data_IF_061091174231
#
_entry.id   IF_061091174231
#
_cell.length_a   1.000
_cell.length_b   1.000
_cell.length_c   1.000
_cell.angle_alpha   90.00
_cell.angle_beta   90.00
_cell.angle_gamma   90.00
#
_symmetry.space_group_name_H-M   'P 1'
#
loop_
_entity.id
_entity.type
_entity.pdbx_description
1 polymer ?
#
# COMPACT_ATOMS: atom_id res chain seq x y z
N UNK A 1 -18.03 -2.20 -18.64
CA UNK A 1 -19.36 -2.48 -19.09
C UNK A 1 -19.46 -2.86 -20.42
N UNK A 2 -20.60 -4.22 -20.69
CA UNK A 2 -20.85 -4.78 -22.33
C UNK A 2 -22.36 -4.86 -22.52
N UNK A 3 -23.20 -5.14 -23.63
CA UNK A 3 -22.86 -3.51 -24.76
C UNK A 3 -22.50 -2.38 -24.46
N UNK A 4 -21.21 -1.63 -24.83
CA UNK A 4 -20.47 -0.40 -24.09
C UNK A 4 -21.29 0.48 -25.54
N UNK A 5 -23.12 0.63 -25.28
CA UNK A 5 -23.63 1.38 -26.68
C UNK A 5 -24.20 2.13 -25.74
N UNK A 6 -24.62 3.60 -26.12
CA UNK A 6 -25.20 4.29 -25.98
C UNK A 6 -26.93 4.46 -25.95
N UNK A 7 -27.13 3.39 -26.87
CA UNK A 7 -28.59 2.75 -27.70
C UNK A 7 -29.01 1.51 -26.91
N UNK A 8 -28.02 0.66 -26.41
CA UNK A 8 -28.76 -0.50 -25.70
C UNK A 8 -28.08 -0.56 -24.00
N UNK A 9 -29.04 -1.57 -23.63
CA UNK A 9 -29.60 -1.50 -22.38
C UNK A 9 -27.77 -2.41 -21.94
N UNK A 10 -26.85 -2.23 -20.96
CA UNK A 10 -25.94 -2.92 -21.03
C UNK A 10 -26.23 -4.48 -20.21
N UNK A 11 -25.90 -5.51 -20.50
CA UNK A 11 -26.14 -6.94 -20.01
C UNK A 11 -25.11 -7.51 -19.21
N UNK A 12 -23.92 -6.87 -18.91
CA UNK A 12 -22.94 -6.67 -17.96
C UNK A 12 -21.79 -5.95 -17.84
N UNK A 13 -21.64 -5.92 -16.25
CA UNK A 13 -20.98 -4.87 -15.74
C UNK A 13 -19.80 -5.98 -14.68
N UNK A 14 -18.52 -5.37 -14.84
CA UNK A 14 -17.69 -5.79 -14.14
C UNK A 14 -16.94 -4.93 -13.38
N UNK A 15 -17.33 -5.06 -12.00
CA UNK A 15 -16.54 -3.71 -11.03
C UNK A 15 -15.04 -4.76 -10.43
N UNK A 16 -14.18 -3.66 -10.11
CA UNK A 16 -12.99 -4.14 -9.19
C UNK A 16 -13.24 -3.13 -8.19
N UNK A 17 -13.44 -3.45 -6.89
CA UNK A 17 -13.44 -2.73 -5.09
C UNK A 17 -12.55 -3.04 -4.71
N UNK A 18 -12.04 -1.80 -4.09
CA UNK A 18 -10.83 -1.89 -2.73
C UNK A 18 -11.37 -1.80 -1.77
N UNK A 19 -11.07 -1.77 -0.78
CA UNK A 19 -11.44 -1.02 0.39
C UNK A 19 -9.95 -1.10 1.44
N UNK A 20 -9.54 0.23 1.96
CA UNK A 20 -8.24 -0.07 3.12
C UNK A 20 -8.59 0.54 4.34
N UNK A 21 -8.20 -0.34 5.23
CA UNK A 21 -8.47 0.13 6.70
C UNK A 21 -7.54 -0.65 7.59
N UNK A 22 -6.59 0.19 8.27
CA UNK A 22 -6.29 -0.08 9.58
C UNK A 22 -6.76 -1.39 10.34
N UNK A 23 -8.17 -1.53 10.25
CA UNK A 23 -9.27 -1.82 11.29
C UNK A 23 -9.59 -2.92 10.26
N UNK A 24 -9.20 -4.31 10.66
CA UNK A 24 -9.54 -5.39 10.36
C UNK A 24 -11.07 -5.50 10.04
N UNK A 25 -11.45 -5.74 11.59
CA UNK A 25 -13.14 -5.75 11.62
C UNK A 25 -13.92 -4.92 11.04
N UNK A 26 -13.29 -3.74 10.91
CA UNK A 26 -13.97 -2.68 9.65
C UNK A 26 -14.01 -3.27 8.84
N UNK A 27 -12.67 -4.14 7.91
CA UNK A 27 -13.24 -4.34 6.61
C UNK A 27 -13.71 -5.50 6.32
N UNK A 28 -13.79 -6.41 7.62
CA UNK A 28 -14.86 -7.18 7.80
C UNK A 28 -16.13 -7.18 7.47
N UNK A 29 -16.60 -6.07 8.33
CA UNK A 29 -18.37 -5.83 8.65
C UNK A 29 -18.22 -4.72 7.02
N UNK A 30 -17.44 -4.34 6.40
CA UNK A 30 -17.63 -3.51 5.29
C UNK A 30 -18.08 -4.47 3.98
N UNK A 31 -16.90 -5.54 4.24
CA UNK A 31 -17.66 -6.77 2.91
C UNK A 31 -18.75 -7.12 3.02
N UNK A 32 -18.97 -7.90 4.49
CA UNK A 32 -20.29 -8.56 5.15
C UNK A 32 -21.56 -7.42 4.55
N UNK A 33 -21.21 -5.89 4.58
CA UNK A 33 -22.52 -4.94 3.98
C UNK A 33 -22.29 -4.93 2.87
N UNK A 34 -21.40 -4.87 2.35
CA UNK A 34 -21.37 -5.01 0.59
C UNK A 34 -22.04 -5.87 0.18
N UNK A 35 -21.82 -7.35 0.52
CA UNK A 35 -22.44 -8.81 0.16
C UNK A 35 -24.02 -8.46 0.28
N UNK A 36 -24.05 -7.98 1.22
CA UNK A 36 -25.78 -8.10 1.82
C UNK A 36 -26.57 -6.71 1.05
N UNK A 37 -25.64 -5.96 0.66
CA UNK A 37 -25.94 -4.78 -0.36
C UNK A 37 -26.41 -5.62 -1.61
N UNK A 38 -25.59 -6.12 -2.32
CA UNK A 38 -25.56 -6.46 -3.54
C UNK A 38 -26.44 -7.75 -4.18
N UNK A 39 -27.03 -8.56 -2.90
CA UNK A 39 -27.96 -9.40 -2.86
C UNK A 39 -29.49 -8.67 -2.85
N UNK A 40 -29.26 -7.71 -2.07
CA UNK A 40 -30.70 -6.63 -2.10
C UNK A 40 -31.14 -6.55 -2.93
N UNK A 41 -29.57 -5.65 -3.84
CA UNK A 41 -30.12 -4.67 -5.14
C UNK A 41 -30.60 -5.85 -6.24
N UNK A 42 -29.80 -6.98 -6.50
CA UNK A 42 -29.93 -7.86 -7.53
C UNK A 42 -31.54 -8.64 -7.14
N UNK A 43 -32.05 -9.59 -5.88
CA UNK A 43 -33.41 -9.25 -5.79
C UNK A 43 -33.95 -8.07 -6.68
N UNK A 44 -34.24 -6.88 -6.02
CA UNK A 44 -35.09 -5.83 -5.96
C UNK A 44 -34.60 -5.66 -7.91
N UNK A 45 -33.69 -5.79 -8.72
CA UNK A 45 -33.71 -5.55 -10.22
C UNK A 45 -33.53 -6.30 -10.74
N UNK A 46 -33.96 -8.00 -10.70
CA UNK A 46 -34.17 -8.98 -11.24
C UNK A 46 -32.94 -9.22 -11.86
N UNK A 47 -31.91 -9.18 -11.21
CA UNK A 47 -30.50 -9.52 -11.94
C UNK A 47 -29.24 -10.14 -11.38
N UNK A 48 -28.37 -10.63 -11.67
CA UNK A 48 -27.70 -11.46 -11.24
C UNK A 48 -26.23 -10.73 -11.01
N UNK A 49 -25.30 -11.91 -10.43
CA UNK A 49 -24.24 -11.36 -9.78
C UNK A 49 -22.96 -12.16 -9.51
N UNK A 50 -21.98 -12.48 -9.41
CA UNK A 50 -20.54 -13.34 -9.19
C UNK A 50 -19.72 -12.19 -8.32
N UNK A 51 -18.86 -12.87 -7.65
CA UNK A 51 -17.63 -12.39 -7.12
C UNK A 51 -16.86 -13.48 -7.41
N UNK A 52 -15.89 -12.90 -8.50
CA UNK A 52 -15.10 -13.96 -9.30
C UNK A 52 -13.74 -14.17 -8.09
N UNK A 53 -13.60 -13.23 -7.34
CA UNK A 53 -12.37 -13.10 -6.33
C UNK A 53 -12.73 -12.14 -5.37
N UNK A 54 -11.94 -12.59 -3.96
CA UNK A 54 -12.27 -11.91 -2.29
C UNK A 54 -11.13 -12.17 -2.08
N UNK A 55 -10.43 -10.96 -1.99
CA UNK A 55 -9.20 -11.03 -0.89
C UNK A 55 -8.93 -10.10 0.24
N UNK A 56 -9.00 -10.46 1.51
CA UNK A 56 -8.54 -10.09 2.46
C UNK A 56 -6.99 -9.74 3.16
N UNK A 57 -6.57 -8.68 3.09
CA UNK A 57 -4.63 -8.76 3.56
C UNK A 57 -4.78 -8.35 4.79
N UNK A 58 -4.17 -9.01 5.58
CA UNK A 58 -4.06 -8.51 6.87
C UNK A 58 -2.82 -7.27 7.05
N UNK A 59 -2.62 -6.32 7.81
CA UNK A 59 -1.59 -5.25 7.94
C UNK A 59 -0.29 -5.94 8.15
N UNK A 60 0.62 -5.86 7.65
CA UNK A 60 1.99 -6.43 7.70
C UNK A 60 2.59 -5.24 8.39
N UNK A 61 3.49 -6.08 9.65
CA UNK A 61 5.07 -5.02 9.89
C UNK A 61 5.69 -5.41 9.28
N UNK A 62 6.88 -4.06 9.19
CA UNK A 62 7.84 -4.63 8.44
C UNK A 62 9.11 -4.83 9.93
N UNK A 63 9.99 -5.31 9.29
CA UNK A 63 11.15 -5.38 9.64
C UNK A 63 11.90 -4.52 10.77
N UNK A 64 11.63 -4.70 12.24
CA UNK A 64 11.88 -3.44 13.37
C UNK A 64 13.51 -3.06 13.67
N UNK A 65 14.66 -4.20 13.31
CA UNK A 65 15.83 -3.81 13.21
C UNK A 65 16.53 -2.93 12.35
N UNK A 66 15.58 -3.01 11.18
CA UNK A 66 15.80 -2.46 10.18
C UNK A 66 15.16 -0.72 10.37
N UNK A 67 14.04 -0.42 10.45
CA UNK A 67 13.00 0.19 11.19
C UNK A 67 14.56 1.46 11.89
N UNK A 68 14.65 0.78 12.99
CA UNK A 68 15.80 0.71 14.09
C UNK A 68 16.90 1.86 13.58
N UNK A 69 17.75 0.74 12.14
CA UNK A 69 18.89 0.60 11.50
C UNK A 69 18.64 2.34 10.66
N UNK A 70 17.37 2.71 10.14
CA UNK A 70 17.00 3.59 9.39
C UNK A 70 17.36 4.77 10.17
N UNK A 71 16.50 4.69 11.32
CA UNK A 71 16.72 6.23 12.27
C UNK A 71 17.66 6.14 12.65
N UNK A 72 18.66 5.53 13.12
CA UNK A 72 19.78 5.60 13.52
C UNK A 72 20.78 6.48 12.24
N UNK A 73 20.88 6.17 11.05
CA UNK A 73 21.53 6.40 10.37
C UNK A 73 21.01 8.03 9.96
N UNK A 74 19.29 8.06 9.73
CA UNK A 74 18.86 9.13 9.74
C UNK A 74 19.76 9.94 10.88
N UNK A 75 19.92 9.44 12.39
CA UNK A 75 20.66 10.67 12.73
C UNK A 75 21.93 10.76 12.76
N UNK A 76 22.57 9.94 12.20
CA UNK A 76 24.10 10.40 11.90
C UNK A 76 24.28 11.30 10.73
N UNK A 77 23.33 11.66 9.94
CA UNK A 77 22.88 12.28 8.45
C UNK A 77 22.73 13.77 8.93
N UNK A 78 21.44 13.71 10.11
CA UNK A 78 21.04 15.26 10.89
C UNK A 78 19.72 15.51 10.02
N UNK A 79 19.27 13.99 9.65
CA UNK A 79 17.96 14.48 9.32
C UNK A 79 16.67 14.09 9.91
N UNK A 80 15.89 14.68 10.26
CA UNK A 80 14.57 14.36 10.81
C UNK A 80 13.86 13.12 10.05
N UNK A 81 13.12 11.75 11.06
CA UNK A 81 12.79 10.64 10.33
C UNK A 81 11.80 10.42 11.28
N UNK A 82 10.64 9.37 10.74
CA UNK A 82 9.66 9.45 11.77
C UNK A 82 9.11 7.92 11.27
N UNK A 83 8.21 7.31 11.91
CA UNK A 83 7.57 6.54 11.59
C UNK A 83 6.62 6.72 10.29
N UNK A 84 6.30 5.40 9.05
CA UNK A 84 4.80 5.77 8.46
C UNK A 84 4.28 4.59 7.98
N UNK A 85 2.85 4.73 7.59
CA UNK A 85 2.50 3.84 7.39
C UNK A 85 1.98 3.76 5.78
N UNK A 86 2.30 2.53 4.97
CA UNK A 86 1.89 2.68 3.66
C UNK A 86 0.49 2.01 3.55
N UNK A 87 -0.51 2.25 2.79
CA UNK A 87 -1.56 1.94 2.04
C UNK A 87 -1.17 1.03 0.96
N UNK A 88 -0.29 1.71 -0.14
CA UNK A 88 0.32 1.89 -1.03
C UNK A 88 0.69 0.45 -1.49
N UNK A 89 0.30 -0.36 -2.65
CA UNK A 89 1.51 -1.46 -2.95
C UNK A 89 2.87 -1.08 -3.35
N UNK A 90 3.78 -2.14 -2.54
CA UNK A 90 5.03 -1.64 -3.08
C UNK A 90 5.53 -3.35 -3.09
N UNK A 91 6.68 -3.57 -3.96
CA UNK A 91 7.19 -5.20 -4.32
C UNK A 91 7.73 -5.57 -2.78
N UNK A 92 8.25 -4.56 -2.16
CA UNK A 92 8.83 -4.96 -0.80
C UNK A 92 7.51 -5.50 0.24
N UNK A 93 6.75 -5.33 -0.01
CA UNK A 93 5.24 -5.92 0.75
C UNK A 93 5.32 -7.31 0.93
N UNK A 94 5.47 -7.51 -0.86
CA UNK A 94 5.09 -9.01 -1.02
C UNK A 94 6.22 -9.92 -0.36
N UNK A 95 7.51 -9.47 -0.55
CA UNK A 95 9.19 -10.01 -0.28
C UNK A 95 9.33 -10.22 1.60
N UNK A 96 8.32 -9.35 2.10
CA UNK A 96 8.11 -9.22 3.39
C UNK A 96 7.74 -10.56 4.52
N UNK A 97 7.22 -11.53 3.55
CA UNK A 97 6.87 -13.01 3.52
C UNK A 97 7.82 -13.84 4.09
N UNK A 98 9.19 -13.87 3.22
CA UNK A 98 10.48 -14.48 3.47
C UNK A 98 11.58 -13.68 3.25
N UNK A 99 11.60 -12.95 3.77
CA UNK A 99 12.98 -11.52 3.84
C UNK A 99 12.59 -10.18 4.66
N UNK A 100 13.44 -10.21 5.69
CA UNK A 100 13.48 -8.96 6.19
C UNK A 100 13.47 -7.50 5.49
N UNK A 101 12.47 -6.60 5.34
CA UNK A 101 12.33 -5.64 4.47
C UNK A 101 12.01 -4.44 5.45
N UNK A 102 12.57 -3.17 4.74
CA UNK A 102 12.22 -1.90 5.42
C UNK A 102 11.75 -1.36 4.07
N UNK A 103 11.38 0.27 4.14
CA UNK A 103 10.86 1.25 3.09
C UNK A 103 11.18 2.19 3.51
N UNK A 104 11.86 3.15 3.13
CA UNK A 104 12.04 4.69 3.04
C UNK A 104 11.46 5.32 2.09
N UNK A 105 10.78 6.27 2.88
CA UNK A 105 10.23 7.21 2.26
C UNK A 105 10.60 8.81 2.56
N UNK A 106 10.88 9.63 1.08
CA UNK A 106 10.95 11.11 1.17
C UNK A 106 9.46 11.90 0.91
N UNK A 107 9.34 12.90 1.38
CA UNK A 107 8.29 13.67 0.93
C UNK A 107 7.98 13.99 -0.41
N UNK A 108 6.58 13.71 -0.95
CA UNK A 108 6.24 13.96 -1.89
C UNK A 108 5.74 15.53 -1.89
N UNK A 109 5.37 16.52 -2.73
CA UNK A 109 5.00 17.70 -2.93
C UNK A 109 2.78 17.95 -2.47
N UNK A 110 2.77 18.02 -1.56
CA UNK A 110 1.14 17.90 -1.39
C UNK A 110 1.05 16.46 -1.07
N UNK A 111 1.76 15.73 -1.17
CA UNK A 111 1.36 14.03 -0.81
C UNK A 111 1.08 13.33 -2.50
N UNK A 112 1.03 14.33 -3.24
CA UNK A 112 0.68 13.90 -4.67
C UNK A 112 0.99 12.72 -5.50
N UNK A 113 0.33 12.02 -5.95
CA UNK A 113 0.86 10.31 -6.49
C UNK A 113 -0.03 10.07 -7.82
N UNK A 114 0.83 9.28 -8.59
CA UNK A 114 0.04 8.58 -9.46
C UNK A 114 -0.96 9.90 -10.68
N UNK A 115 0.12 11.15 -10.63
CA UNK A 115 -0.23 12.40 -11.63
C UNK A 115 1.04 12.98 -12.00
N UNK A 116 0.78 13.88 -13.19
CA UNK A 116 1.57 14.73 -13.81
C UNK A 116 2.27 15.62 -13.01
N UNK A 117 1.85 15.96 -12.22
CA UNK A 117 2.34 16.97 -10.97
C UNK A 117 2.82 16.64 -9.55
N UNK A 118 3.10 15.02 -9.71
CA UNK A 118 3.89 14.30 -8.69
C UNK A 118 5.20 15.30 -8.28
N UNK A 119 5.55 15.76 -7.47
CA UNK A 119 7.34 16.08 -7.40
C UNK A 119 7.76 16.24 -6.07
N UNK A 120 9.12 15.56 -6.03
CA UNK A 120 9.77 15.54 -5.23
C UNK A 120 11.01 16.88 -5.02
N UNK A 121 11.35 17.62 -4.74
CA UNK A 121 12.41 18.49 -4.36
C UNK A 121 13.52 18.03 -4.43
N UNK A 122 14.51 18.55 -5.46
CA UNK A 122 16.22 18.09 -4.99
C UNK A 122 16.97 17.80 -4.20
N UNK A 123 16.32 17.88 -3.13
CA UNK A 123 17.34 18.61 -1.51
C UNK A 123 16.46 17.20 -0.83
N UNK A 124 15.63 17.01 -0.74
CA UNK A 124 14.95 15.12 -0.30
C UNK A 124 15.30 14.21 -1.42
N UNK A 125 15.32 14.21 -2.47
CA UNK A 125 15.86 13.11 -3.56
C UNK A 125 17.57 12.86 -2.98
N UNK A 126 18.19 13.93 -2.49
CA UNK A 126 19.30 13.75 -2.04
C UNK A 126 19.68 12.52 -0.87
N UNK A 127 18.55 13.41 0.10
CA UNK A 127 18.92 12.80 1.28
C UNK A 127 18.39 11.61 1.75
N UNK A 128 17.22 11.18 0.58
CA UNK A 128 16.70 9.57 0.05
C UNK A 128 18.07 8.90 -0.16
N UNK A 129 18.83 9.43 -1.33
CA UNK A 129 19.98 8.60 -1.55
C UNK A 129 20.68 8.64 -0.43
N UNK A 130 20.73 9.72 0.28
CA UNK A 130 22.24 9.55 1.54
C UNK A 130 21.56 8.81 2.52
N UNK A 131 20.52 8.47 2.88
CA UNK A 131 19.72 7.45 3.97
C UNK A 131 19.83 5.68 3.02
N UNK A 132 19.69 6.03 2.03
CA UNK A 132 19.18 4.49 1.44
C UNK A 132 21.20 3.60 1.34
N UNK A 133 22.15 4.82 1.13
CA UNK A 133 23.46 4.72 1.21
C UNK A 133 23.55 3.96 2.34
N UNK A 134 23.74 4.96 3.10
CA UNK A 134 24.13 4.52 4.89
C UNK A 134 23.09 3.24 4.96
N UNK A 135 22.15 3.40 5.25
CA UNK A 135 21.24 2.09 5.43
C UNK A 135 21.50 0.66 4.79
N UNK A 136 22.08 0.62 3.84
CA UNK A 136 22.91 -0.39 3.15
C UNK A 136 24.13 -0.58 3.26
N UNK A 137 24.62 0.12 3.28
CA UNK A 137 26.40 0.01 4.25
C UNK A 137 26.17 -0.65 5.54
N UNK A 138 25.53 -0.16 6.58
CA UNK A 138 25.73 -0.37 7.65
C UNK A 138 24.87 -2.21 7.52
N UNK A 139 23.79 -1.73 6.94
CA UNK A 139 23.54 -3.30 6.84
C UNK A 139 24.34 -4.27 6.59
N UNK A 140 25.21 -4.17 5.50
CA UNK A 140 26.29 -5.26 4.98
C UNK A 140 27.18 -5.32 5.49
N UNK A 141 27.82 -4.44 6.74
CA UNK A 141 29.22 -4.55 7.68
C UNK A 141 29.07 -4.62 9.04
N UNK A 142 27.70 -4.17 9.14
CA UNK A 142 27.47 -4.57 10.93
C UNK A 142 27.29 -6.15 10.87
N UNK A 143 28.12 -6.55 12.18
CA UNK A 143 27.93 -7.89 12.81
C UNK A 143 26.44 -8.35 13.64
N UNK A 144 25.32 -7.59 13.02
CA UNK A 144 24.54 -8.22 13.84
C UNK A 144 24.14 -8.63 12.66
N UNK A 145 23.05 -9.98 13.19
CA UNK A 145 22.50 -11.26 12.18
C UNK A 145 20.64 -10.44 11.70
N UNK A 146 20.31 -9.89 11.05
CA UNK A 146 19.31 -9.56 10.37
C UNK A 146 18.37 -10.76 9.73
N UNK A 147 19.20 -12.15 9.94
CA UNK A 147 17.74 -13.20 9.35
C UNK A 147 17.40 -13.79 10.72
#
# INVERSE_FOLDING_TARGET
MYPNSPNVVPSRVSLLIEYRSRDVGLLSAAGERLDATLHTIADRTMTGFEVESSVLRPPARLHEGFAELAHAVGGELGLSTADSMTVAGHDAISMNRHYPVCLLFIPSSNGVSHNEAEYTNDQDMRNGLRMLTGLLYRACTSSASFL
#
